data_IF_791060495046
#
_entry.id   IF_791060495046
#
_cell.length_a   1.000
_cell.length_b   1.000
_cell.length_c   1.000
_cell.angle_alpha   90.00
_cell.angle_beta   90.00
_cell.angle_gamma   90.00
#
_symmetry.space_group_name_H-M   'P 1'
#
loop_
_entity.id
_entity.type
_entity.pdbx_description
1 polymer ?
#
# COMPACT_ATOMS: atom_id res chain seq x y z
N UNK A 1 5.25 7.40 -13.32
CA UNK A 1 4.16 7.81 -13.17
C UNK A 1 4.25 7.77 -11.03
N UNK A 2 3.29 8.36 -11.39
CA UNK A 2 2.90 8.62 -9.36
C UNK A 2 1.40 8.22 -9.17
N UNK A 3 1.20 7.63 -8.57
CA UNK A 3 -0.38 6.98 -7.63
C UNK A 3 -0.19 7.27 -6.29
N UNK A 4 -1.69 7.50 -5.81
CA UNK A 4 -1.56 6.90 -4.44
C UNK A 4 -2.78 6.71 -4.41
N UNK A 5 -2.76 5.52 -2.80
CA UNK A 5 -3.82 5.04 -2.32
C UNK A 5 -3.52 5.49 -0.64
N UNK A 6 -5.15 5.75 -0.22
CA UNK A 6 -5.57 6.14 0.70
C UNK A 6 -5.32 4.37 1.79
N UNK A 7 -4.93 4.54 3.22
CA UNK A 7 -4.67 3.56 3.73
C UNK A 7 -5.17 4.09 5.65
N UNK A 8 -4.87 4.16 6.62
CA UNK A 8 -4.55 3.73 7.47
C UNK A 8 -3.70 2.91 8.43
N UNK A 9 -3.70 3.54 9.70
CA UNK A 9 -2.64 3.08 11.08
C UNK A 9 -2.88 3.08 12.30
N UNK A 10 -2.53 2.87 13.03
CA UNK A 10 -2.80 3.41 14.75
C UNK A 10 -1.56 3.91 14.89
N UNK A 11 -1.78 4.88 15.55
CA UNK A 11 -0.74 5.54 16.36
C UNK A 11 -1.34 6.37 17.66
N UNK A 12 -0.58 5.64 18.92
CA UNK A 12 -1.38 5.68 20.25
C UNK A 12 -2.80 5.13 19.95
N UNK A 13 -3.75 6.02 20.22
CA UNK A 13 -5.18 5.41 20.63
C UNK A 13 -6.25 5.98 19.05
N UNK A 14 -5.49 6.45 18.24
CA UNK A 14 -5.72 7.37 16.91
C UNK A 14 -5.76 6.43 15.84
N UNK A 15 -6.65 6.41 15.01
CA UNK A 15 -6.59 5.73 13.86
C UNK A 15 -6.20 7.00 12.54
N UNK A 16 -4.62 6.78 12.23
CA UNK A 16 -3.91 8.19 11.36
C UNK A 16 -4.42 7.65 9.77
N UNK A 17 -4.85 8.59 9.07
CA UNK A 17 -4.79 8.40 7.62
C UNK A 17 -3.79 8.32 6.95
N UNK A 18 -2.55 7.47 6.28
CA UNK A 18 -1.60 7.51 5.55
C UNK A 18 -2.17 6.99 4.33
N UNK A 19 -0.92 8.02 3.40
CA UNK A 19 -1.35 7.74 1.91
C UNK A 19 -0.32 7.17 1.34
N UNK A 20 -0.34 6.15 0.27
CA UNK A 20 0.61 4.91 0.30
C UNK A 20 0.78 5.57 -1.20
N UNK A 21 2.09 6.01 -1.41
CA UNK A 21 2.35 7.05 -2.70
C UNK A 21 3.25 5.86 -3.42
N UNK A 22 2.70 5.74 -5.18
CA UNK A 22 3.49 4.47 -5.49
C UNK A 22 4.40 5.52 -6.63
N UNK A 23 5.41 5.48 -7.44
CA UNK A 23 5.83 5.96 -8.13
C UNK A 23 7.35 5.17 -8.82
N UNK A 24 6.76 4.86 -9.93
CA UNK A 24 7.61 4.02 -11.26
C UNK A 24 8.00 4.77 -12.36
N UNK A 25 9.83 4.88 -12.15
CA UNK A 25 10.42 5.65 -13.47
C UNK A 25 11.45 4.50 -13.72
N UNK A 26 12.22 5.34 -14.32
CA UNK A 26 13.49 4.34 -15.24
C UNK A 26 14.57 4.50 -14.34
N UNK A 27 15.45 3.89 -14.47
CA UNK A 27 16.43 3.68 -13.43
C UNK A 27 17.18 2.02 -13.29
N UNK A 28 17.86 2.05 -12.72
CA UNK A 28 18.67 0.69 -11.60
C UNK A 28 17.46 0.05 -10.99
N UNK A 29 17.26 -0.83 -11.62
CA UNK A 29 15.32 -1.55 -11.32
C UNK A 29 15.75 -2.20 -9.34
N UNK A 30 14.83 -1.47 -9.00
CA UNK A 30 15.24 -1.11 -7.53
C UNK A 30 13.54 -1.25 -6.83
N UNK A 31 13.27 -1.92 -5.53
CA UNK A 31 11.89 -1.61 -5.01
C UNK A 31 12.70 -0.88 -3.23
N UNK A 32 12.05 0.35 -3.19
CA UNK A 32 12.75 0.94 -2.06
C UNK A 32 11.45 1.29 -1.54
N UNK A 33 11.38 1.54 0.15
CA UNK A 33 10.38 2.46 0.93
C UNK A 33 11.13 3.19 1.63
N UNK A 34 10.19 3.92 1.95
CA UNK A 34 10.62 5.01 2.89
C UNK A 34 9.45 5.69 3.48
N UNK A 35 9.09 6.40 4.13
CA UNK A 35 8.20 7.24 5.19
C UNK A 35 8.15 6.48 6.62
N UNK A 36 9.04 6.45 7.60
CA UNK A 36 9.14 5.69 8.69
C UNK A 36 8.44 4.35 8.92
N UNK A 37 9.10 3.87 8.50
CA UNK A 37 8.26 2.31 7.85
C UNK A 37 9.09 1.11 9.36
N UNK A 38 8.39 0.07 9.76
CA UNK A 38 8.97 -0.72 10.99
C UNK A 38 9.60 -1.56 9.56
N UNK A 39 10.45 -2.75 10.07
CA UNK A 39 11.22 -3.72 9.55
C UNK A 39 10.35 -4.76 8.79
N UNK A 40 8.61 -4.95 9.64
CA UNK A 40 8.07 -5.40 9.36
C UNK A 40 7.28 -5.05 8.04
N UNK A 41 6.74 -3.87 8.21
CA UNK A 41 6.24 -2.47 6.75
C UNK A 41 7.05 -3.28 5.68
N UNK A 42 8.63 -2.96 5.59
CA UNK A 42 9.67 -3.30 4.85
C UNK A 42 9.57 -4.28 4.34
N UNK A 43 8.86 -5.64 4.68
CA UNK A 43 8.79 -6.82 3.90
C UNK A 43 7.27 -6.61 3.20
N UNK A 44 6.67 -5.87 3.35
CA UNK A 44 6.47 -5.60 2.09
C UNK A 44 6.72 -5.75 0.54
N UNK A 45 7.66 -5.23 0.81
CA UNK A 45 8.31 -5.52 -0.41
C UNK A 45 8.60 -6.77 -1.04
N UNK A 46 8.93 -7.67 -0.26
CA UNK A 46 8.97 -9.53 -0.84
C UNK A 46 7.52 -10.02 -0.80
N UNK A 47 6.71 -9.56 -0.08
CA UNK A 47 5.61 -10.11 -0.02
C UNK A 47 4.72 -9.63 -1.66
N UNK A 48 4.09 -8.59 -2.04
CA UNK A 48 3.64 -8.21 -2.60
C UNK A 48 4.49 -8.35 -4.70
N UNK A 49 5.91 -8.21 -4.67
CA UNK A 49 6.70 -8.30 -5.53
C UNK A 49 6.27 -10.20 -5.51
N UNK A 50 6.14 -11.28 -4.84
CA UNK A 50 5.87 -12.23 -5.44
C UNK A 50 4.54 -12.69 -5.09
N UNK A 51 3.67 -11.87 -4.45
CA UNK A 51 2.24 -12.39 -4.74
C UNK A 51 1.50 -11.97 -6.14
N UNK A 52 2.52 -10.75 -6.77
CA UNK A 52 2.08 -10.52 -7.81
C UNK A 52 2.56 -11.67 -9.10
N UNK A 53 3.79 -11.91 -8.76
CA UNK A 53 4.13 -13.02 -9.36
C UNK A 53 3.54 -14.19 -10.24
N UNK A 54 3.40 -14.52 -8.64
CA UNK A 54 1.92 -15.42 -8.91
C UNK A 54 1.16 -15.55 -8.98
N UNK A 55 0.38 -14.15 -9.03
CA UNK A 55 -1.06 -13.89 -10.21
C UNK A 55 -0.34 -13.88 -11.52
N UNK A 56 0.64 -13.65 -11.94
CA UNK A 56 0.89 -14.13 -13.42
C UNK A 56 1.72 -12.05 -13.94
N UNK A 57 1.74 -11.54 -12.63
CA UNK A 57 1.99 -10.14 -13.13
C UNK A 57 3.51 -9.85 -12.36
N UNK A 58 4.48 -9.90 -13.70
CA UNK A 58 6.06 -9.32 -13.68
C UNK A 58 5.94 -7.74 -13.45
N UNK A 59 7.21 -7.47 -12.41
CA UNK A 59 7.19 -6.64 -12.37
C UNK A 59 8.31 -6.05 -13.33
N UNK A 60 8.11 -4.75 -14.14
CA UNK A 60 9.18 -4.25 -15.03
C UNK A 60 10.86 -3.84 -14.27
N UNK A 61 11.42 -4.05 -15.09
CA UNK A 61 13.56 -3.73 -14.07
C UNK A 61 13.13 -2.13 -14.65
N UNK A 62 11.98 -2.05 -13.49
CA UNK A 62 12.25 -0.07 -13.16
C UNK A 62 12.51 0.23 -11.95
N UNK A 63 12.69 1.53 -11.45
CA UNK A 63 12.81 1.90 -9.94
C UNK A 63 11.40 2.36 -9.76
N UNK A 64 11.24 1.44 -8.65
CA UNK A 64 9.86 1.51 -8.16
C UNK A 64 10.09 1.94 -7.13
N UNK A 65 9.54 3.09 -6.41
CA UNK A 65 9.34 3.77 -4.96
C UNK A 65 8.23 3.63 -4.31
N UNK A 66 8.01 3.47 -2.88
CA UNK A 66 6.87 3.57 -1.98
C UNK A 66 7.16 4.24 -1.23
N UNK A 67 6.30 5.45 -0.53
CA UNK A 67 6.35 6.33 0.51
C UNK A 67 5.10 6.10 1.37
N UNK A 68 4.79 5.96 2.50
CA UNK A 68 4.15 5.99 3.54
C UNK A 68 3.91 7.14 4.29
N UNK A 69 3.23 8.10 3.67
CA UNK A 69 3.06 9.48 4.31
C UNK A 69 1.81 9.80 5.13
N UNK A 70 1.65 10.36 6.03
CA UNK A 70 3.07 11.42 6.85
C UNK A 70 4.35 10.55 7.30
N UNK A 71 5.44 11.05 7.29
CA UNK A 71 6.57 10.70 7.68
C UNK A 71 6.64 10.53 8.89
N UNK A 72 6.24 11.53 9.63
CA UNK A 72 6.25 11.76 11.06
C UNK A 72 5.73 10.62 11.91
N UNK A 73 4.93 9.64 11.20
CA UNK A 73 4.13 8.56 12.28
C UNK A 73 4.40 7.65 11.33
N UNK A 74 5.02 6.63 12.87
CA UNK A 74 5.60 5.04 12.20
C UNK A 74 4.40 4.31 12.11
N UNK A 75 4.85 3.74 10.79
CA UNK A 75 3.61 2.76 10.30
C UNK A 75 4.35 0.93 10.37
N UNK A 76 3.31 0.20 11.20
CA UNK A 76 3.64 -0.75 11.59
C UNK A 76 3.13 -2.52 11.24
N UNK A 77 3.08 -3.26 10.81
CA UNK A 77 2.24 -4.31 11.00
C UNK A 77 2.43 -4.77 8.60
N UNK A 78 1.40 -5.51 8.83
CA UNK A 78 1.19 -5.61 7.63
C UNK A 78 -0.05 -5.27 6.35
N UNK A 79 -0.55 -4.36 6.96
CA UNK A 79 -1.74 -4.18 6.47
C UNK A 79 -1.52 -2.78 5.03
N UNK A 80 0.24 -2.40 4.68
CA UNK A 80 0.05 -2.22 3.77
C UNK A 80 0.14 -3.09 2.65
N UNK A 81 0.56 -4.21 2.60
CA UNK A 81 0.74 -4.59 1.77
C UNK A 81 -0.55 -4.86 0.19
N UNK A 82 -1.57 -4.60 0.54
CA UNK A 82 -2.71 -4.28 -0.55
C UNK A 82 -2.44 -2.84 -1.02
N UNK A 83 -2.45 -1.74 -0.42
CA UNK A 83 -2.48 -0.86 -0.69
C UNK A 83 -1.36 -0.62 -1.52
N UNK A 84 0.01 -0.85 -1.25
CA UNK A 84 1.36 -0.50 -1.79
C UNK A 84 0.93 -2.01 -3.35
N UNK A 85 0.60 -2.87 -3.60
CA UNK A 85 0.25 -3.55 -4.64
C UNK A 85 -0.91 -2.89 -5.78
N UNK A 86 -2.18 -2.25 -4.72
CA UNK A 86 -2.73 -1.61 -5.63
C UNK A 86 -2.13 -0.25 -6.21
N UNK A 87 -1.34 0.55 -5.25
CA UNK A 87 -0.52 1.53 -5.99
C UNK A 87 0.38 1.27 -7.24
N UNK A 88 1.19 0.20 -6.77
CA UNK A 88 2.08 -0.18 -8.08
C UNK A 88 1.28 -0.79 -9.74
N UNK A 89 0.15 -1.51 -9.11
CA UNK A 89 -0.80 -2.07 -10.39
C UNK A 89 -1.38 -0.55 -10.87
N UNK A 90 -1.86 0.65 -10.27
CA UNK A 90 -2.32 1.95 -10.92
C UNK A 90 -1.00 2.76 -11.55
N UNK A 91 0.13 2.43 -11.29
CA UNK A 91 1.10 2.74 -12.17
C UNK A 91 1.87 2.29 -12.84
N UNK A 92 1.28 0.76 -13.18
CA UNK A 92 1.55 -0.32 -14.36
C UNK A 92 0.24 0.03 -15.35
N UNK A 93 -0.57 0.88 -15.01
CA UNK A 93 -1.78 0.98 -15.91
C UNK A 93 -2.89 0.08 -15.58
N UNK A 94 -2.52 -1.35 -14.42
CA UNK A 94 -3.47 -2.00 -14.43
C UNK A 94 -4.73 -2.01 -13.81
N UNK A 95 -4.77 -0.84 -12.95
CA UNK A 95 -5.71 -0.77 -12.45
C UNK A 95 -5.94 0.76 -12.85
N UNK A 96 -7.24 1.34 -13.39
CA UNK A 96 -7.66 2.55 -13.96
C UNK A 96 -6.81 3.59 -12.76
N UNK A 97 -6.27 4.78 -13.27
CA UNK A 97 -6.48 5.53 -12.41
C UNK A 97 -7.59 6.55 -11.99
N UNK A 98 -7.45 6.99 -10.44
CA UNK A 98 -8.92 7.77 -9.84
C UNK A 98 -9.78 6.31 -9.36
N UNK A 99 -9.61 5.08 -9.77
CA UNK A 99 -10.77 3.92 -9.73
C UNK A 99 -10.95 4.03 -7.86
N UNK A 100 -9.97 4.36 -7.41
CA UNK A 100 -9.79 3.76 -5.36
C UNK A 100 -9.90 5.12 -4.93
N UNK A 101 -10.62 6.14 -5.84
CA UNK A 101 -10.58 7.58 -5.52
C UNK A 101 -11.82 7.25 -4.07
N UNK A 102 -12.18 7.86 -2.93
CA UNK A 102 -13.12 7.40 -1.88
C UNK A 102 -13.03 6.47 -1.47
N UNK A 103 -11.82 5.03 -1.86
CA UNK A 103 -11.56 4.41 -0.95
C UNK A 103 -10.88 4.29 -0.19
N UNK A 104 -11.07 3.20 0.74
CA UNK A 104 -9.78 3.02 2.05
C UNK A 104 -9.26 1.51 1.81
N UNK A 105 -7.90 1.18 1.68
CA UNK A 105 -7.37 0.26 1.10
C UNK A 105 -6.88 -0.54 2.27
N UNK A 106 -6.92 -1.56 3.27
CA UNK A 106 -6.20 -2.40 4.08
C UNK A 106 -5.85 -4.20 3.55
N UNK A 107 -5.48 -4.60 3.97
CA UNK A 107 -5.11 -6.12 4.03
C UNK A 107 -3.52 -6.40 3.65
N UNK A 108 -3.36 -7.43 4.30
CA UNK A 108 -1.70 -8.20 3.95
C UNK A 108 -1.80 -9.34 2.79
N UNK A 109 -1.11 -9.25 2.42
CA UNK A 109 -1.19 -10.44 0.78
C UNK A 109 -0.15 -11.55 1.78
N UNK A 110 -0.87 -12.98 1.10
CA UNK A 110 -0.33 -14.40 1.29
C UNK A 110 0.55 -13.86 -0.36
N UNK A 111 1.84 -15.14 -0.41
CA UNK A 111 2.72 -15.42 -1.29
C UNK A 111 1.51 -15.76 -2.66
N UNK A 112 0.29 -16.31 -2.30
CA UNK A 112 -0.29 -16.39 -3.69
C UNK A 112 -1.20 -15.52 -4.20
N UNK A 113 -1.12 -14.35 -3.34
CA UNK A 113 -2.16 -13.30 -3.73
C UNK A 113 -3.27 -13.39 -2.82
N UNK A 114 -3.58 -14.27 -2.53
CA UNK A 114 -4.90 -14.08 -1.55
C UNK A 114 -4.61 -13.13 -0.40
N UNK A 115 -5.65 -12.36 -0.47
CA UNK A 115 -5.98 -11.26 0.85
C UNK A 115 -6.13 -11.72 2.18
N UNK A 116 -5.13 -11.32 3.14
CA UNK A 116 -5.05 -11.95 4.73
C UNK A 116 -6.00 -11.07 5.61
N UNK A 117 -6.44 -11.67 6.91
CA UNK A 117 -7.24 -10.91 7.68
C UNK A 117 -6.34 -10.12 8.20
N UNK A 118 -6.65 -8.53 8.57
CA UNK A 118 -5.62 -7.75 9.85
C UNK A 118 -6.55 -7.21 11.03
N UNK A 119 -5.85 -6.90 11.94
CA UNK A 119 -6.47 -6.17 12.76
C UNK A 119 -6.63 -4.83 12.76
N UNK A 120 -8.10 -4.13 13.40
CA UNK A 120 -8.04 -2.82 13.69
C UNK A 120 -9.11 -2.89 12.13
N UNK A 121 -10.02 -3.61 11.48
CA UNK A 121 -10.31 -2.70 10.49
C UNK A 121 -11.80 -2.33 10.89
N UNK A 122 -12.23 -2.18 12.08
CA UNK A 122 -13.10 -1.86 12.33
C UNK A 122 -13.56 0.12 13.00
N UNK A 123 -12.32 -0.03 13.66
CA UNK A 123 -11.46 1.73 13.70
C UNK A 123 -11.50 2.40 12.02
N UNK A 124 -10.90 1.49 11.11
CA UNK A 124 -9.97 2.13 10.11
C UNK A 124 -11.36 2.25 9.32
N UNK A 125 -12.13 1.42 9.25
CA UNK A 125 -13.39 1.66 8.46
C UNK A 125 -14.39 2.71 8.93
N UNK A 126 -14.57 3.36 10.20
CA UNK A 126 -15.03 4.30 10.88
C UNK A 126 -14.43 5.37 11.03
N UNK A 127 -12.93 5.45 10.15
CA UNK A 127 -11.99 6.67 9.91
C UNK A 127 -12.35 7.04 8.68
N UNK A 128 -12.49 5.68 7.73
CA UNK A 128 -12.78 6.03 6.33
C UNK A 128 -14.16 6.76 6.46
N UNK A 129 -15.20 6.69 6.65
CA UNK A 129 -16.31 7.20 6.55
C UNK A 129 -16.12 8.80 7.25
N UNK A 130 -15.53 9.06 8.29
CA UNK A 130 -14.95 10.46 8.84
C UNK A 130 -14.73 10.59 7.37
N UNK A 131 -13.73 10.54 6.48
CA UNK A 131 -12.91 10.98 5.62
C UNK A 131 -13.73 11.04 4.13
N UNK A 132 -14.87 10.93 4.24
CA UNK A 132 -15.81 10.66 3.13
C UNK A 132 -15.55 9.78 2.27
N UNK A 133 -15.03 8.21 2.57
CA UNK A 133 -15.12 7.29 2.02
C UNK A 133 -16.26 6.62 1.46
N UNK A 134 -16.48 5.86 0.64
CA UNK A 134 -17.87 5.06 0.04
C UNK A 134 -17.31 3.69 0.29
N UNK A 135 -16.32 3.38 0.21
CA UNK A 135 -15.28 2.05 0.03
C UNK A 135 -14.52 1.98 0.81
#
# INVERSE_FOLDING_TARGET
>A
MYCSVLSATVSGMEMIPVQVEADVSDGMPQFTMVGYVSAQVKEAQDRVRTALKNMGISLPPKRITINLSPADVRKEGSRFDLPIAAGVLMTLGRIPPGSLRKTMVLGELGLDGHVQEISGVFPAAAKARELGCTT
#
